data_IF_896235708599
#
_entry.id   IF_896235708599
#
_cell.length_a   1.000
_cell.length_b   1.000
_cell.length_c   1.000
_cell.angle_alpha   90.00
_cell.angle_beta   90.00
_cell.angle_gamma   90.00
#
_symmetry.space_group_name_H-M   'P 1'
#
loop_
_entity.id
_entity.type
_entity.pdbx_description
1 polymer ?
#
# COMPACT_ATOMS: atom_id res chain seq x y z
N UNK A 1 -20.27 24.93 -16.43
CA UNK A 1 -19.34 24.11 -17.22
C UNK A 1 -18.94 23.08 -15.74
N UNK A 2 -19.20 21.69 -16.28
CA UNK A 2 -18.22 21.07 -14.88
C UNK A 2 -16.45 20.46 -15.72
N UNK A 3 -16.09 21.38 -14.86
CA UNK A 3 -13.93 21.24 -15.11
C UNK A 3 -14.17 19.68 -14.96
N UNK A 4 -13.30 19.45 -16.27
CA UNK A 4 -13.18 18.07 -16.30
C UNK A 4 -12.73 17.12 -15.18
N UNK A 5 -13.11 15.72 -14.68
CA UNK A 5 -12.38 14.89 -13.58
C UNK A 5 -10.78 14.96 -14.00
N UNK A 6 -10.53 14.70 -15.13
CA UNK A 6 -9.26 14.83 -15.55
C UNK A 6 -8.09 15.35 -14.60
N UNK A 7 -8.27 16.94 -14.74
CA UNK A 7 -7.62 17.39 -13.81
C UNK A 7 -7.22 17.31 -12.24
N UNK A 8 -8.14 16.15 -11.39
CA UNK A 8 -8.57 16.10 -10.27
C UNK A 8 -7.70 14.65 -10.11
N UNK A 9 -7.45 13.81 -11.02
CA UNK A 9 -6.68 12.81 -11.21
C UNK A 9 -5.34 12.92 -10.85
N UNK A 10 -4.78 13.94 -11.26
CA UNK A 10 -3.40 14.44 -11.27
C UNK A 10 -2.87 15.20 -9.56
N UNK A 11 -4.06 15.20 -8.74
CA UNK A 11 -3.49 15.68 -7.27
C UNK A 11 -3.52 15.18 -6.25
N UNK A 12 -4.08 13.59 -6.43
CA UNK A 12 -5.06 12.97 -5.46
C UNK A 12 -3.67 11.71 -5.53
N UNK A 13 -2.32 10.94 -5.91
CA UNK A 13 -1.64 10.01 -5.49
C UNK A 13 -0.77 10.66 -4.54
N UNK A 14 -1.13 9.49 -3.31
CA UNK A 14 0.19 9.40 -2.59
C UNK A 14 1.34 8.92 -3.39
N UNK A 15 2.72 8.95 -3.02
CA UNK A 15 3.93 8.82 -3.15
C UNK A 15 3.59 8.74 -5.15
N UNK A 16 2.83 7.81 -5.45
CA UNK A 16 2.62 7.51 -6.74
C UNK A 16 2.04 8.29 -7.88
N UNK A 17 1.38 9.82 -7.52
CA UNK A 17 1.20 10.64 -8.87
C UNK A 17 1.56 11.44 -8.41
N UNK A 18 2.97 12.00 -7.76
CA UNK A 18 3.56 13.02 -7.60
C UNK A 18 4.57 13.12 -9.32
N UNK A 19 4.54 12.07 -9.90
CA UNK A 19 5.28 12.50 -11.41
C UNK A 19 5.00 13.37 -12.26
N UNK A 20 3.70 13.71 -12.26
CA UNK A 20 3.01 14.23 -13.49
C UNK A 20 2.36 16.05 -13.41
N UNK A 21 2.85 16.81 -12.49
CA UNK A 21 2.44 18.16 -11.68
C UNK A 21 3.86 19.06 -12.62
N UNK A 22 3.09 19.85 -13.83
CA UNK A 22 4.24 20.89 -13.94
C UNK A 22 3.77 21.61 -13.04
N UNK A 23 4.93 22.84 -12.40
CA UNK A 23 5.25 23.18 -11.34
C UNK A 23 4.38 24.32 -12.15
N UNK A 24 3.08 25.03 -11.42
CA UNK A 24 3.05 25.82 -10.86
C UNK A 24 3.07 26.33 -9.66
N UNK A 25 4.10 27.51 -9.71
CA UNK A 25 4.39 28.08 -8.31
C UNK A 25 3.26 29.37 -8.13
N UNK A 26 2.28 28.98 -7.90
CA UNK A 26 1.49 29.94 -7.43
C UNK A 26 1.98 30.19 -5.96
N UNK A 27 1.94 31.62 -5.58
CA UNK A 27 2.25 32.08 -3.95
C UNK A 27 0.99 31.09 -3.21
N UNK A 28 1.56 29.83 -2.56
CA UNK A 28 0.78 28.98 -1.66
C UNK A 28 0.58 30.20 0.32
N UNK A 29 -0.39 29.76 0.58
CA UNK A 29 0.09 30.59 1.93
C UNK A 29 0.76 29.55 3.06
N UNK A 30 0.85 30.22 4.18
CA UNK A 30 1.79 29.66 4.87
C UNK A 30 0.84 28.45 5.84
N UNK A 31 2.24 27.17 5.58
CA UNK A 31 1.54 25.96 6.18
C UNK A 31 0.89 26.68 7.91
N UNK A 32 -0.11 25.98 8.19
CA UNK A 32 -0.66 26.26 10.09
C UNK A 32 0.36 25.92 10.80
N UNK A 33 0.58 26.23 11.79
CA UNK A 33 1.34 26.15 12.66
C UNK A 33 1.58 24.61 13.26
N UNK A 34 2.89 24.13 13.48
CA UNK A 34 2.88 22.19 13.58
C UNK A 34 1.75 22.18 14.43
N UNK A 35 1.84 20.55 13.02
CA UNK A 35 0.52 19.75 13.58
C UNK A 35 0.88 18.83 14.68
N UNK A 36 0.71 18.89 15.85
CA UNK A 36 0.48 17.82 16.91
C UNK A 36 1.65 16.39 16.71
N UNK A 37 2.37 16.35 17.04
CA UNK A 37 3.09 14.62 16.88
C UNK A 37 2.30 13.57 16.89
N UNK A 38 2.28 12.44 16.15
CA UNK A 38 1.78 11.73 15.93
C UNK A 38 -0.02 11.79 15.30
N UNK A 39 -0.90 12.37 14.44
CA UNK A 39 -1.72 12.48 13.93
C UNK A 39 -2.51 10.92 13.59
N UNK A 40 -1.66 9.95 13.60
CA UNK A 40 -2.30 8.41 13.22
C UNK A 40 -1.53 7.42 14.44
N UNK A 41 -2.08 5.83 14.67
CA UNK A 41 -1.62 5.09 15.82
C UNK A 41 -1.91 4.01 14.92
N UNK A 42 -1.14 2.74 15.47
CA UNK A 42 -1.88 1.14 15.14
C UNK A 42 -2.60 0.75 16.21
N UNK A 43 -3.62 0.55 15.99
CA UNK A 43 -4.83 -0.41 16.73
C UNK A 43 -3.73 -1.84 16.67
N UNK A 44 -4.00 -2.53 17.73
CA UNK A 44 -3.31 -3.83 17.89
C UNK A 44 -3.91 -5.03 18.10
N UNK A 45 -4.42 -6.14 17.64
CA UNK A 45 -4.95 -7.53 17.85
C UNK A 45 -4.10 -9.12 17.53
N UNK A 46 -4.76 -9.49 18.42
CA UNK A 46 -4.22 -10.48 18.32
C UNK A 46 -5.16 -11.47 18.13
N UNK A 47 -4.64 -12.31 16.59
CA UNK A 47 -5.90 -12.91 15.89
C UNK A 47 -5.72 -14.54 16.21
N UNK A 48 -4.99 -14.83 16.38
CA UNK A 48 -4.73 -15.97 16.97
C UNK A 48 -3.50 -16.53 18.10
N UNK A 49 -3.45 -17.55 18.44
CA UNK A 49 -2.06 -17.87 19.30
C UNK A 49 -1.40 -17.49 18.83
N UNK A 50 -0.08 -16.88 18.88
CA UNK A 50 1.33 -16.18 19.02
C UNK A 50 1.28 -15.18 17.53
N UNK A 51 0.29 -15.18 16.94
CA UNK A 51 0.29 -14.01 16.13
C UNK A 51 -1.14 -12.72 16.00
N UNK A 52 -0.16 -11.55 16.42
CA UNK A 52 -0.70 -10.02 16.24
C UNK A 52 -0.66 -9.37 15.21
N UNK A 53 -1.32 -8.46 14.84
CA UNK A 53 -1.63 -7.20 13.51
C UNK A 53 -1.26 -6.29 14.43
N UNK A 54 -0.58 -5.12 14.04
CA UNK A 54 -0.54 -3.56 13.91
C UNK A 54 -1.38 -3.62 12.96
N UNK A 55 -2.19 -2.72 12.65
CA UNK A 55 -3.19 -1.74 11.53
C UNK A 55 -3.64 -0.58 11.92
N UNK A 56 -3.90 0.06 11.03
CA UNK A 56 -4.98 1.65 10.80
C UNK A 56 -6.18 0.80 10.67
N UNK A 57 -7.16 1.58 11.65
CA UNK A 57 -8.39 1.53 11.19
C UNK A 57 -9.36 2.68 10.74
N UNK A 58 -10.18 2.11 9.54
CA UNK A 58 -11.04 3.55 8.87
C UNK A 58 -9.96 3.28 7.47
N UNK A 59 -9.96 4.69 6.51
CA UNK A 59 -9.60 5.02 5.45
C UNK A 59 -8.48 6.38 5.62
N UNK A 60 -7.22 6.05 5.25
CA UNK A 60 -6.09 7.16 5.11
C UNK A 60 -5.38 7.24 3.78
N UNK A 61 -5.49 8.60 3.39
CA UNK A 61 -5.04 8.82 2.08
C UNK A 61 -3.54 8.65 2.35
N UNK A 62 -2.94 8.67 3.22
CA UNK A 62 -1.48 8.44 3.33
C UNK A 62 -1.27 7.24 4.26
N UNK A 63 -1.74 5.75 4.06
CA UNK A 63 -1.62 4.67 4.93
C UNK A 63 -0.51 3.91 5.37
N UNK A 64 -0.71 3.46 6.48
CA UNK A 64 0.90 2.76 7.06
C UNK A 64 0.49 1.24 6.41
N UNK A 65 1.26 0.13 5.58
CA UNK A 65 1.09 -0.79 5.72
C UNK A 65 1.04 -1.78 7.04
N UNK A 66 -0.27 -2.81 7.25
CA UNK A 66 -0.16 -3.72 8.75
C UNK A 66 1.41 -4.11 8.91
N UNK A 67 1.22 -4.75 9.72
CA UNK A 67 2.76 -5.25 10.37
C UNK A 67 2.01 -6.44 11.23
N UNK A 68 2.94 -7.57 11.12
CA UNK A 68 1.94 -8.84 11.62
C UNK A 68 3.00 -9.32 12.82
N UNK A 69 2.82 -9.44 13.71
CA UNK A 69 4.08 -10.43 14.29
C UNK A 69 3.49 -11.27 15.11
N UNK A 70 4.30 -12.62 14.56
CA UNK A 70 4.76 -13.75 14.58
C UNK A 70 5.53 -13.99 15.71
N UNK A 71 4.92 -14.40 16.88
CA UNK A 71 6.03 -15.02 17.80
C UNK A 71 6.29 -16.96 17.84
N UNK A 72 7.81 -17.30 17.49
CA UNK A 72 8.18 -18.42 17.43
C UNK A 72 9.02 -19.02 18.90
N UNK A 73 9.32 -20.11 19.03
CA UNK A 73 9.86 -20.67 19.85
C UNK A 73 11.00 -19.93 20.53
N UNK A 74 11.90 -19.41 19.30
CA UNK A 74 13.23 -18.88 19.64
C UNK A 74 13.72 -16.95 19.12
N UNK A 75 12.26 -16.71 19.20
CA UNK A 75 12.28 -15.86 18.44
C UNK A 75 10.91 -15.14 17.99
N UNK A 76 10.76 -13.80 17.23
CA UNK A 76 9.95 -12.84 16.34
C UNK A 76 10.04 -13.04 14.95
N UNK A 77 9.42 -13.31 14.13
CA UNK A 77 9.04 -13.17 12.86
C UNK A 77 7.99 -11.67 12.76
N UNK A 78 8.50 -10.88 11.90
CA UNK A 78 7.86 -9.80 11.60
C UNK A 78 7.83 -10.14 10.07
N UNK A 79 6.32 -9.52 9.85
CA UNK A 79 5.61 -9.28 8.11
C UNK A 79 5.58 -7.52 8.12
N UNK A 80 6.06 -7.41 6.99
CA UNK A 80 6.42 -5.99 6.89
C UNK A 80 7.04 -5.00 8.31
N UNK A 81 7.12 -3.49 8.27
CA UNK A 81 7.80 -2.68 8.58
C UNK A 81 7.24 -1.46 9.26
N UNK A 82 5.77 -1.17 9.45
CA UNK A 82 5.05 -0.33 9.66
C UNK A 82 5.88 1.61 8.61
N UNK A 83 6.20 1.11 7.82
CA UNK A 83 6.21 2.12 6.71
C UNK A 83 6.83 3.31 6.98
N UNK A 84 7.56 3.71 8.43
CA UNK A 84 8.33 5.07 8.46
C UNK A 84 9.23 4.73 9.92
N UNK A 85 10.00 5.05 10.15
CA UNK A 85 10.57 5.10 11.27
C UNK A 85 9.95 5.42 12.76
N UNK A 86 8.80 5.95 12.49
CA UNK A 86 8.09 6.25 13.85
C UNK A 86 7.24 5.13 13.77
N UNK A 87 6.45 4.64 12.62
CA UNK A 87 5.78 3.24 12.66
C UNK A 87 6.37 1.79 13.30
N UNK A 88 7.93 1.97 13.14
CA UNK A 88 8.97 0.86 13.05
C UNK A 88 9.31 1.47 14.95
N UNK A 89 8.81 2.44 15.69
CA UNK A 89 9.29 2.54 17.19
C UNK A 89 7.81 1.92 17.47
N UNK A 90 6.42 2.10 17.11
CA UNK A 90 5.92 1.81 17.55
C UNK A 90 5.42 -0.22 17.32
N UNK A 91 6.21 -0.67 16.46
CA UNK A 91 6.09 -2.18 16.10
C UNK A 91 7.31 -2.55 17.24
N UNK A 92 8.69 -1.92 17.74
CA UNK A 92 9.58 -1.48 18.50
C UNK A 92 8.75 -2.12 19.92
N UNK A 93 7.54 -1.01 20.24
CA UNK A 93 7.02 -1.30 21.79
C UNK A 93 6.36 -2.01 21.95
N UNK A 94 5.33 -2.44 20.71
CA UNK A 94 4.38 -3.96 20.49
C UNK A 94 5.39 -5.03 20.85
N UNK A 95 6.34 -5.26 20.62
CA UNK A 95 7.16 -6.48 20.37
C UNK A 95 7.55 -6.39 21.84
N UNK A 96 8.55 -5.23 22.38
CA UNK A 96 9.16 -5.30 23.81
C UNK A 96 8.10 -5.43 25.10
N UNK A 97 6.68 -4.81 24.59
CA UNK A 97 5.66 -5.12 25.28
C UNK A 97 4.93 -6.58 25.62
N UNK A 98 5.05 -7.26 24.36
CA UNK A 98 4.73 -8.81 24.20
C UNK A 98 5.67 -9.87 24.40
N UNK A 99 7.02 -9.57 24.38
CA UNK A 99 7.83 -10.42 24.55
C UNK A 99 9.34 -10.27 24.90
N UNK A 100 10.32 -11.12 25.24
CA UNK A 100 11.62 -10.61 25.88
C UNK A 100 13.02 -11.51 24.74
N UNK A 101 11.88 -11.68 23.42
CA UNK A 101 12.26 -12.34 22.40
C UNK A 101 13.17 -11.33 21.29
N UNK A 102 14.39 -11.83 21.27
CA UNK A 102 14.32 -10.48 19.92
C UNK A 102 13.75 -10.90 18.70
N UNK A 103 13.52 -10.10 17.49
CA UNK A 103 13.21 -10.21 16.24
C UNK A 103 14.19 -10.88 15.27
N UNK A 104 14.27 -12.11 14.75
CA UNK A 104 14.86 -12.95 14.08
C UNK A 104 15.08 -12.43 12.78
N UNK A 105 13.71 -12.48 12.43
CA UNK A 105 13.54 -11.75 10.41
C UNK A 105 12.50 -10.83 10.41
N UNK A 106 12.74 -10.19 9.43
CA UNK A 106 11.76 -8.84 8.70
C UNK A 106 11.26 -9.57 7.37
N UNK A 107 10.13 -9.99 7.25
CA UNK A 107 9.84 -10.10 5.83
C UNK A 107 9.05 -9.17 4.83
N UNK A 108 9.84 -8.46 4.33
CA UNK A 108 9.21 -7.39 3.09
C UNK A 108 8.23 -8.16 2.04
N UNK A 109 7.04 -7.72 2.02
CA UNK A 109 6.02 -8.58 1.16
C UNK A 109 6.65 -7.62 -0.08
N UNK A 110 5.92 -6.63 -0.18
CA UNK A 110 6.61 -6.05 -1.46
C UNK A 110 7.46 -4.79 -1.28
N UNK A 111 7.55 -4.00 -2.17
CA UNK A 111 8.70 -2.86 -2.30
C UNK A 111 8.44 -1.14 -1.69
N UNK A 112 6.62 -0.84 -1.71
CA UNK A 112 6.47 -0.49 -1.28
C UNK A 112 6.83 0.52 -0.16
N UNK A 113 6.74 2.36 0.05
CA UNK A 113 7.59 2.54 1.23
C UNK A 113 6.84 2.07 2.50
N UNK A 114 5.80 2.61 2.39
CA UNK A 114 4.89 2.45 3.41
C UNK A 114 4.60 0.66 3.99
N UNK A 115 5.42 -0.35 3.26
CA UNK A 115 5.69 -1.67 4.17
C UNK A 115 7.11 -1.80 4.38
N UNK A 116 7.85 -0.96 3.73
CA UNK A 116 9.92 -1.49 3.61
C UNK A 116 10.14 -0.28 4.41
N UNK A 117 9.69 0.70 4.68
CA UNK A 117 10.57 2.38 5.37
C UNK A 117 10.80 2.28 6.72
N UNK A 118 10.48 1.26 7.38
CA UNK A 118 10.43 0.77 9.12
C UNK A 118 11.70 -0.26 8.97
N UNK A 119 12.24 -0.95 8.27
CA UNK A 119 13.17 -1.82 7.94
C UNK A 119 14.36 -1.35 8.51
N UNK A 120 14.99 -0.06 8.35
CA UNK A 120 16.02 0.72 8.43
C UNK A 120 16.23 0.83 9.97
N UNK A 121 15.01 1.55 10.58
CA UNK A 121 15.00 1.36 11.76
C UNK A 121 14.53 -0.04 12.75
N UNK A 122 14.36 -0.59 12.27
CA UNK A 122 13.91 -2.25 13.08
C UNK A 122 15.38 -2.82 12.77
N UNK A 123 16.32 -2.81 11.81
CA UNK A 123 17.35 -2.87 11.83
C UNK A 123 18.39 -2.64 13.03
N UNK A 124 18.29 -1.08 13.27
CA UNK A 124 18.79 -1.13 14.65
C UNK A 124 18.57 -0.99 15.71
N UNK A 125 17.74 -1.07 15.97
CA UNK A 125 16.63 -2.00 17.45
C UNK A 125 17.93 -3.99 17.49
N UNK A 126 17.59 -4.57 15.74
CA UNK A 126 17.42 -6.02 16.34
C UNK A 126 19.21 -5.78 14.84
N UNK A 127 20.25 -5.81 15.40
CA UNK A 127 21.42 -5.61 14.28
C UNK A 127 21.87 -6.96 13.43
N UNK A 128 21.42 -8.21 13.86
CA UNK A 128 21.00 -9.03 13.40
C UNK A 128 20.10 -9.90 12.92
N UNK A 129 19.01 -9.46 13.01
CA UNK A 129 17.82 -9.85 12.11
C UNK A 129 18.16 -9.89 10.46
N UNK A 130 17.38 -10.96 9.96
CA UNK A 130 17.61 -11.19 8.88
C UNK A 130 16.48 -10.58 8.03
N UNK A 131 16.55 -9.76 7.05
CA UNK A 131 15.12 -9.06 6.58
C UNK A 131 15.62 -9.93 4.87
N UNK A 132 14.40 -9.97 4.84
CA UNK A 132 13.98 -11.52 3.59
C UNK A 132 12.90 -10.79 2.59
N UNK A 133 12.92 -11.19 1.34
CA UNK A 133 11.91 -10.45 0.36
C UNK A 133 11.57 -11.18 -1.04
N UNK A 134 10.94 -11.27 -1.81
CA UNK A 134 11.12 -11.82 -3.35
C UNK A 134 12.60 -11.02 -4.00
N UNK A 135 13.36 -11.73 -5.03
CA UNK A 135 14.10 -10.92 -5.79
C UNK A 135 13.62 -9.82 -6.12
N UNK A 136 12.23 -9.63 -7.01
CA UNK A 136 11.67 -8.33 -7.31
C UNK A 136 11.57 -7.22 -6.44
N UNK A 137 10.77 -7.72 -5.16
CA UNK A 137 11.40 -6.27 -4.06
C UNK A 137 11.94 -6.39 -3.81
N UNK A 138 13.30 -6.69 -3.93
CA UNK A 138 14.47 -6.48 -3.60
C UNK A 138 15.20 -5.75 -4.78
N UNK A 139 15.12 -5.72 -5.79
CA UNK A 139 15.70 -5.42 -6.92
C UNK A 139 15.45 -3.93 -6.69
N UNK A 140 13.95 -3.57 -6.79
CA UNK A 140 12.89 -2.45 -7.19
C UNK A 140 13.56 -1.77 -5.83
N UNK A 141 14.11 -2.15 -4.26
CA UNK A 141 14.25 -1.13 -3.73
C UNK A 141 15.83 -0.77 -3.59
N UNK A 142 16.48 -1.51 -4.86
CA UNK A 142 17.70 -1.25 -4.99
C UNK A 142 18.21 -0.15 -6.11
N UNK A 143 16.94 -0.63 -6.56
CA UNK A 143 16.88 0.53 -8.29
C UNK A 143 16.71 2.09 -7.85
N UNK A 144 17.12 2.99 -8.72
CA UNK A 144 16.81 4.30 -8.57
C UNK A 144 15.44 4.59 -9.00
N UNK A 145 14.91 4.18 -9.70
CA UNK A 145 13.41 3.99 -10.27
C UNK A 145 12.45 4.43 -9.26
N UNK A 146 12.52 4.00 -7.61
CA UNK A 146 12.09 4.59 -6.75
C UNK A 146 12.25 5.68 -6.03
N UNK A 147 13.24 6.16 -6.43
CA UNK A 147 13.64 7.30 -5.89
C UNK A 147 12.61 8.59 -5.78
N UNK A 148 11.65 8.34 -6.80
CA UNK A 148 10.64 9.10 -7.11
C UNK A 148 9.13 9.15 -5.85
N UNK A 149 9.36 8.11 -5.16
CA UNK A 149 8.08 7.52 -4.40
C UNK A 149 8.68 7.36 -3.21
N UNK A 150 9.65 6.87 -2.73
CA UNK A 150 10.72 6.68 -1.77
C UNK A 150 12.20 7.54 -1.37
N UNK A 151 12.09 7.81 -0.24
CA UNK A 151 13.74 8.37 0.20
C UNK A 151 15.00 6.91 -0.10
N UNK A 152 15.71 7.71 -0.53
CA UNK A 152 17.07 6.93 -0.98
C UNK A 152 18.46 7.66 -0.85
N UNK A 153 19.22 7.38 -1.58
CA UNK A 153 21.23 7.98 -1.56
C UNK A 153 21.25 9.20 -2.18
N UNK A 154 20.11 9.22 -2.73
CA UNK A 154 20.08 10.29 -4.19
C UNK A 154 19.65 11.93 -2.95
N UNK A 155 20.17 12.94 -2.45
CA UNK A 155 20.01 13.61 -1.70
C UNK A 155 19.04 14.61 -2.49
N UNK A 156 19.01 15.13 -4.02
CA UNK A 156 18.44 15.93 -4.65
C UNK A 156 17.12 15.22 -4.67
N UNK A 157 16.84 13.75 -5.15
CA UNK A 157 15.87 12.95 -5.60
C UNK A 157 15.08 13.15 -4.15
N UNK A 158 15.43 12.89 -2.76
CA UNK A 158 14.81 13.18 -1.37
C UNK A 158 14.30 14.55 -1.35
N UNK A 159 14.37 15.34 -1.88
CA UNK A 159 14.21 16.96 -1.67
C UNK A 159 13.10 17.35 -2.92
N UNK A 160 13.49 16.85 -3.95
CA UNK A 160 12.12 17.01 -4.76
C UNK A 160 11.15 16.07 -4.20
N UNK A 161 11.33 14.79 -3.88
CA UNK A 161 9.96 14.21 -3.18
C UNK A 161 9.55 14.57 -1.83
N UNK A 162 9.81 15.31 -0.71
CA UNK A 162 9.58 16.09 0.16
C UNK A 162 9.12 17.49 -0.41
N UNK A 163 9.58 18.18 -1.56
CA UNK A 163 8.67 19.02 -1.68
C UNK A 163 7.27 19.04 -2.37
N UNK A 164 7.26 17.67 -3.37
CA UNK A 164 6.54 17.84 -3.85
C UNK A 164 5.50 17.12 -2.72
N UNK A 165 5.54 16.09 -1.81
CA UNK A 165 4.60 15.89 -0.82
C UNK A 165 3.96 17.02 0.29
N UNK A 166 4.62 18.19 -0.04
CA UNK A 166 4.34 19.24 0.99
C UNK A 166 3.57 20.05 0.10
N UNK A 167 3.60 20.18 -1.53
CA UNK A 167 2.68 20.94 -2.27
C UNK A 167 1.26 20.13 -2.53
N UNK A 168 1.43 18.62 -2.31
CA UNK A 168 0.45 18.08 -2.49
C UNK A 168 -0.75 17.63 -1.40
N UNK A 169 0.17 17.83 -0.68
CA UNK A 169 -0.62 18.12 1.18
C UNK A 169 -1.31 19.80 1.55
N UNK A 170 -0.44 20.58 0.94
CA UNK A 170 -0.84 22.45 0.74
C UNK A 170 -2.37 22.18 -0.26
N UNK A 171 -2.30 21.71 -1.51
CA UNK A 171 -3.13 21.48 -2.46
C UNK A 171 -4.33 20.85 -1.44
N UNK A 172 -4.08 19.72 -1.02
CA UNK A 172 -5.39 19.14 -0.24
C UNK A 172 -6.11 20.04 1.01
N UNK A 173 -5.40 21.16 1.72
CA UNK A 173 -5.66 21.78 2.73
C UNK A 173 -6.82 23.23 1.79
N UNK A 174 -6.11 23.69 0.50
CA UNK A 174 -6.88 24.32 0.16
C UNK A 174 -8.37 23.93 -0.31
N UNK A 175 -8.52 22.58 -0.23
CA UNK A 175 -9.75 22.47 -0.74
C UNK A 175 -10.72 21.63 0.34
N UNK A 176 -9.76 21.44 1.31
CA UNK A 176 -10.72 21.79 2.84
C UNK A 176 -12.02 22.97 3.21
N UNK A 177 -11.52 23.93 2.29
CA UNK A 177 -11.56 25.23 2.86
C UNK A 177 -12.42 25.64 1.80
N UNK A 178 -12.97 24.56 0.17
CA UNK A 178 -13.97 25.03 -1.20
C UNK A 178 -15.28 24.83 -0.37
N UNK A 179 -16.24 25.66 -0.81
CA UNK A 179 -17.30 25.78 -0.18
C UNK A 179 -18.06 24.67 -0.94
N UNK A 180 -18.29 24.39 -2.41
CA UNK A 180 -18.55 23.37 -2.93
C UNK A 180 -18.40 21.35 -2.56
N UNK A 181 -17.42 21.71 -1.82
CA UNK A 181 -17.42 20.16 -1.14
C UNK A 181 -18.40 20.37 -0.02
N UNK A 182 -18.73 18.74 0.14
CA UNK A 182 -20.08 18.50 1.41
C UNK A 182 -18.71 18.42 2.59
N UNK A 183 -19.53 18.26 3.26
CA UNK A 183 -18.83 18.61 5.16
C UNK A 183 -17.86 17.26 5.06
N UNK A 184 -18.17 16.21 4.33
CA UNK A 184 -17.66 14.91 4.44
C UNK A 184 -16.04 14.91 3.65
N UNK A 185 -16.18 15.28 2.68
CA UNK A 185 -15.17 15.61 1.56
C UNK A 185 -14.03 16.78 2.51
N UNK A 186 -14.76 18.08 2.90
CA UNK A 186 -14.09 18.97 3.69
C UNK A 186 -12.88 18.66 4.28
N UNK A 187 -13.57 17.63 5.27
CA UNK A 187 -13.11 16.75 6.50
C UNK A 187 -12.13 15.83 6.21
N UNK A 188 -12.28 15.26 4.74
CA UNK A 188 -11.23 13.74 4.73
C UNK A 188 -10.47 14.76 4.02
N UNK A 189 -10.22 15.46 2.57
CA UNK A 189 -9.38 16.72 2.49
C UNK A 189 -8.17 17.35 3.52
N UNK A 190 -8.58 18.11 4.78
CA UNK A 190 -8.49 18.37 6.28
C UNK A 190 -7.19 17.08 6.73
N UNK A 191 -7.50 16.04 7.11
CA UNK A 191 -7.60 14.79 7.39
C UNK A 191 -6.34 14.48 6.05
N UNK A 192 -6.43 14.18 5.29
CA UNK A 192 -5.73 13.55 3.90
C UNK A 192 -4.48 14.58 4.16
N UNK A 193 -4.40 16.06 4.24
CA UNK A 193 -3.47 17.20 4.40
C UNK A 193 -2.43 16.90 5.35
N UNK A 194 -3.41 16.52 6.50
CA UNK A 194 -3.03 16.53 7.89
C UNK A 194 -1.51 15.16 8.14
N UNK A 195 -2.02 14.02 7.08
CA UNK A 195 -1.69 12.72 7.45
C UNK A 195 -0.34 12.96 6.35
N UNK A 196 -0.07 13.85 4.91
CA UNK A 196 0.56 13.91 4.39
C UNK A 196 1.63 14.84 4.74
N UNK A 197 1.34 15.89 5.61
CA UNK A 197 2.53 16.60 5.89
C UNK A 197 3.21 16.05 6.92
N UNK A 198 2.51 15.18 7.98
CA UNK A 198 3.17 14.04 8.94
C UNK A 198 4.41 12.89 8.11
N UNK A 199 4.13 12.43 7.25
CA UNK A 199 4.76 11.63 6.23
C UNK A 199 5.56 12.33 5.37
N UNK A 200 5.64 13.92 5.34
CA UNK A 200 6.71 14.23 4.78
C UNK A 200 7.69 14.76 5.94
N UNK A 201 7.36 14.98 7.37
CA UNK A 201 8.57 14.92 8.25
C UNK A 201 8.78 13.48 8.58
N UNK A 202 8.23 12.19 8.57
CA UNK A 202 8.81 11.39 8.67
C UNK A 202 10.07 10.82 7.68
N UNK A 203 9.74 11.02 6.92
CA UNK A 203 10.45 10.89 5.58
C UNK A 203 11.72 11.45 5.63
N UNK A 204 11.58 12.52 6.35
CA UNK A 204 13.50 12.76 6.42
C UNK A 204 14.47 11.93 7.08
N UNK A 205 13.74 11.67 8.30
CA UNK A 205 14.40 10.47 8.78
C UNK A 205 14.50 9.15 8.02
N UNK A 206 13.69 8.69 7.11
CA UNK A 206 13.38 7.32 6.88
C UNK A 206 14.50 6.98 5.80
N UNK A 207 15.02 5.65 5.67
CA UNK A 207 16.02 5.38 4.87
C UNK A 207 15.57 4.27 3.86
N UNK A 208 15.94 3.95 2.87
CA UNK A 208 16.11 2.45 2.53
C UNK A 208 16.74 1.31 2.86
N UNK A 209 16.13 0.46 2.76
CA UNK A 209 16.59 -0.80 2.97
C UNK A 209 16.94 -1.89 1.93
N UNK A 210 17.51 -2.36 1.33
CA UNK A 210 17.84 -3.50 0.50
C UNK A 210 17.84 -4.69 1.22
N UNK A 211 16.72 -5.61 1.04
CA UNK A 211 16.45 -6.50 1.72
C UNK A 211 18.33 -7.69 1.36
N UNK A 212 18.63 -8.45 2.01
CA UNK A 212 20.08 -9.38 1.51
C UNK A 212 19.75 -10.69 1.73
N UNK A 213 18.66 -11.24 1.99
CA UNK A 213 17.99 -12.58 1.96
C UNK A 213 16.99 -12.56 0.78
N UNK A 214 16.88 -13.52 -0.22
CA UNK A 214 15.71 -13.44 -0.99
C UNK A 214 15.48 -14.88 -1.22
N UNK A 215 13.82 -15.08 -1.15
CA UNK A 215 13.16 -16.64 -1.99
C UNK A 215 12.76 -16.37 -3.05
N UNK A 216 12.53 -17.41 -4.12
CA UNK A 216 12.09 -17.85 -4.98
C UNK A 216 10.69 -18.08 -4.65
N UNK A 217 10.29 -19.19 -5.49
CA UNK A 217 8.60 -19.60 -5.36
C UNK A 217 8.59 -20.10 -3.75
N UNK A 218 8.69 -20.37 -2.92
CA UNK A 218 8.67 -20.64 -1.47
C UNK A 218 9.61 -20.85 -0.56
N UNK A 219 9.52 -20.39 0.67
CA UNK A 219 10.21 -20.41 1.66
C UNK A 219 9.79 -20.48 2.88
N UNK A 220 10.47 -21.82 3.89
CA UNK A 220 9.58 -21.98 5.64
C UNK A 220 10.13 -21.73 6.24
N UNK A 221 9.76 -20.89 7.25
CA UNK A 221 10.52 -20.02 8.68
C UNK A 221 9.95 -20.89 9.56
N UNK A 222 11.05 -22.21 9.81
CA UNK A 222 10.66 -23.81 10.81
C UNK A 222 10.41 -23.02 12.08
N UNK A 223 9.23 -23.71 12.72
CA UNK A 223 9.01 -23.60 14.10
C UNK A 223 8.06 -24.30 14.38
N UNK A 224 7.83 -24.65 15.65
CA UNK A 224 7.53 -26.18 16.71
C UNK A 224 5.84 -25.64 16.14
N UNK A 225 5.63 -24.69 16.75
CA UNK A 225 3.90 -23.99 16.82
C UNK A 225 3.40 -22.96 15.91
N UNK A 226 4.47 -21.86 15.59
CA UNK A 226 4.27 -21.02 14.79
C UNK A 226 5.19 -21.58 13.31
N UNK A 227 5.26 -22.18 12.60
CA UNK A 227 6.20 -22.02 11.07
C UNK A 227 5.43 -21.18 10.74
N UNK A 228 6.03 -20.75 9.33
CA UNK A 228 5.89 -19.71 8.35
C UNK A 228 6.34 -20.29 7.10
N UNK A 229 5.11 -20.28 6.03
CA UNK A 229 5.67 -20.36 4.85
C UNK A 229 5.43 -19.52 3.90
N UNK A 230 6.41 -18.44 3.40
CA UNK A 230 6.48 -17.51 2.67
C UNK A 230 6.46 -17.91 1.11
N UNK A 231 5.49 -17.51 0.51
CA UNK A 231 5.31 -17.87 -1.11
C UNK A 231 5.35 -16.64 -2.12
N UNK A 232 5.74 -17.14 -3.18
CA UNK A 232 5.77 -15.81 -4.50
C UNK A 232 4.26 -16.48 -5.44
N UNK A 233 3.25 -15.55 -5.00
CA UNK A 233 2.15 -16.74 -6.22
C UNK A 233 1.95 -16.09 -7.26
N UNK A 234 2.86 -15.40 -8.00
CA UNK A 234 2.38 -14.43 -9.17
C UNK A 234 2.57 -12.97 -8.85
N UNK A 235 2.83 -11.82 -10.04
CA UNK A 235 3.18 -10.60 -9.80
C UNK A 235 1.44 -9.95 -9.32
N UNK A 236 1.18 -8.88 -8.63
CA UNK A 236 0.08 -8.81 -8.54
C UNK A 236 -0.18 -6.75 -8.44
N UNK A 237 0.19 -6.29 -7.15
CA UNK A 237 0.49 -5.08 -6.79
C UNK A 237 1.85 -4.54 -7.68
N UNK A 238 2.65 -5.60 -7.01
CA UNK A 238 4.04 -4.86 -7.57
C UNK A 238 4.71 -6.30 -8.57
N UNK A 239 5.71 -6.20 -8.81
CA UNK A 239 6.58 -7.66 -9.44
C UNK A 239 7.30 -8.43 -8.69
N UNK A 240 6.82 -8.27 -7.08
CA UNK A 240 7.81 -9.18 -5.87
C UNK A 240 6.99 -9.18 -4.71
N UNK A 241 5.31 -9.11 -4.98
CA UNK A 241 4.15 -9.35 -3.96
C UNK A 241 4.44 -11.03 -3.05
N UNK A 242 5.15 -11.08 -2.06
CA UNK A 242 4.78 -11.77 -1.22
C UNK A 242 4.06 -12.30 -0.09
N UNK A 243 3.28 -13.51 -0.19
CA UNK A 243 2.48 -14.10 0.97
C UNK A 243 2.78 -14.74 2.01
N UNK A 244 2.02 -15.01 3.08
CA UNK A 244 2.79 -15.79 4.24
C UNK A 244 1.56 -16.49 4.47
N UNK A 245 1.48 -17.69 5.08
CA UNK A 245 1.05 -18.86 5.42
C UNK A 245 1.21 -19.11 6.97
N UNK A 246 0.51 -19.19 7.42
CA UNK A 246 0.34 -20.16 9.02
C UNK A 246 -0.13 -21.23 9.23
N UNK A 247 0.11 -22.38 9.12
CA UNK A 247 -0.68 -23.48 8.65
C UNK A 247 -1.57 -24.16 9.98
N UNK A 248 -0.79 -23.69 10.96
CA UNK A 248 -1.44 -23.99 12.64
C UNK A 248 -2.38 -23.14 12.97
N UNK A 249 -2.18 -21.90 12.44
CA UNK A 249 -2.98 -20.86 13.01
C UNK A 249 -4.27 -20.14 12.37
N UNK A 250 -3.52 -20.83 10.74
CA UNK A 250 -5.20 -20.68 9.46
C UNK A 250 -4.95 -19.55 9.22
N UNK A 251 -3.91 -18.29 9.52
CA UNK A 251 -3.61 -16.73 9.18
C UNK A 251 -2.80 -17.16 7.98
N UNK A 252 -3.52 -16.27 7.33
CA UNK A 252 -3.15 -15.82 5.51
C UNK A 252 -2.24 -14.66 5.86
N UNK A 253 -1.61 -14.22 5.62
CA UNK A 253 -1.20 -12.50 5.16
C UNK A 253 -0.81 -12.36 3.57
N UNK A 254 -1.38 -11.51 3.30
CA UNK A 254 -1.56 -10.95 1.93
C UNK A 254 -0.32 -9.90 1.54
N UNK A 255 -0.20 -9.14 2.15
CA UNK A 255 0.82 -7.80 1.91
C UNK A 255 -0.57 -7.22 1.17
N UNK A 256 -0.24 -6.48 0.03
CA UNK A 256 -1.22 -5.40 -0.88
C UNK A 256 -1.91 -6.25 -1.95
N UNK A 257 -1.53 -7.44 -1.82
CA UNK A 257 -2.73 -8.19 -2.77
C UNK A 257 -3.51 -7.85 -2.74
N UNK A 258 -3.97 -7.67 -1.47
CA UNK A 258 -5.96 -7.34 -0.50
C UNK A 258 -5.23 -5.98 0.46
N UNK A 259 -6.15 -5.33 0.02
CA UNK A 259 -6.30 -3.60 0.39
C UNK A 259 -7.34 -3.50 1.04
N UNK A 260 -8.28 -2.71 2.17
CA UNK A 260 -9.37 -2.88 2.51
C UNK A 260 -9.07 -1.01 3.13
N UNK A 261 -10.30 -0.15 3.08
CA UNK A 261 -11.34 -0.60 2.40
C UNK A 261 -11.47 -0.42 0.64
N UNK A 262 -10.37 0.41 0.15
CA UNK A 262 -10.13 0.58 -1.49
C UNK A 262 -9.03 -0.48 -1.77
N UNK A 263 -9.24 -1.09 -2.88
CA UNK A 263 -7.84 -2.30 -3.32
C UNK A 263 -7.28 -1.04 -4.15
N UNK A 264 -5.78 -1.31 -4.38
CA UNK A 264 -5.04 -0.60 -4.99
C UNK A 264 -4.60 -0.74 -6.15
N UNK A 265 -4.87 -0.56 -7.32
CA UNK A 265 -4.35 -0.54 -8.96
C UNK A 265 -3.24 -0.61 -9.27
N UNK A 266 -2.60 0.29 -9.16
CA UNK A 266 -1.35 1.36 -9.68
C UNK A 266 -0.63 0.13 -10.38
N UNK A 267 0.09 0.45 -11.55
CA UNK A 267 0.84 -0.26 -12.16
C UNK A 267 0.71 -2.03 -12.09
N UNK A 268 -0.22 -2.37 -11.84
CA UNK A 268 -0.61 -3.65 -10.94
C UNK A 268 -0.38 -4.83 -12.56
N UNK A 269 -0.46 -6.36 -12.31
CA UNK A 269 -0.08 -7.02 -13.01
C UNK A 269 -1.52 -8.50 -12.82
N UNK A 270 -2.79 -7.89 -13.68
CA UNK A 270 -3.92 -7.84 -13.68
C UNK A 270 -4.43 -9.36 -13.76
N UNK A 271 -3.89 -10.00 -14.80
CA UNK A 271 -4.08 -11.71 -14.94
C UNK A 271 -3.33 -12.27 -14.17
N UNK A 272 -2.35 -11.85 -13.75
CA UNK A 272 -1.41 -12.72 -12.71
C UNK A 272 -1.88 -12.76 -10.96
N UNK A 273 -2.34 -10.96 -10.66
CA UNK A 273 -3.16 -10.88 -9.56
C UNK A 273 -4.08 -11.64 -9.42
N UNK A 274 -5.26 -11.88 -10.51
CA UNK A 274 -6.11 -12.72 -10.54
C UNK A 274 -6.33 -14.35 -10.12
N UNK A 275 -5.16 -14.97 -10.77
CA UNK A 275 -4.66 -16.01 -10.87
C UNK A 275 -4.06 -16.03 -8.91
N UNK A 276 -3.56 -15.47 -8.51
CA UNK A 276 -2.93 -15.04 -7.12
C UNK A 276 -4.25 -15.32 -6.13
N UNK A 277 -5.07 -14.15 -5.93
CA UNK A 277 -6.42 -13.93 -5.49
C UNK A 277 -7.25 -15.29 -5.55
N UNK A 278 -7.40 -16.15 -6.75
CA UNK A 278 -8.01 -17.53 -6.73
C UNK A 278 -7.37 -18.21 -6.01
N UNK A 279 -5.93 -18.77 -6.12
CA UNK A 279 -5.19 -19.72 -5.34
C UNK A 279 -4.98 -19.19 -3.85
N UNK A 280 -5.32 -18.09 -3.64
CA UNK A 280 -5.11 -17.36 -1.95
C UNK A 280 -7.11 -17.96 -1.33
N UNK A 281 -7.53 -17.87 -2.10
CA UNK A 281 -9.13 -18.09 -2.51
C UNK A 281 -9.44 -19.47 -1.78
N UNK A 282 -8.82 -20.37 -2.23
CA UNK A 282 -8.72 -21.89 -2.17
C UNK A 282 -8.03 -22.29 -0.32
N UNK A 283 -7.44 -21.59 0.01
CA UNK A 283 -6.94 -21.50 1.40
C UNK A 283 -8.20 -21.94 2.37
N UNK A 284 -8.05 -22.50 3.35
CA UNK A 284 -8.87 -22.88 4.61
C UNK A 284 -8.39 -21.84 5.56
N UNK A 285 -8.45 -20.59 5.58
CA UNK A 285 -7.96 -19.22 6.33
C UNK A 285 -8.93 -19.03 7.17
N UNK A 286 -8.59 -18.94 8.54
CA UNK A 286 -9.84 -18.68 9.72
C UNK A 286 -9.46 -17.48 9.76
N UNK A 287 -8.47 -16.50 9.51
CA UNK A 287 -8.19 -15.17 9.07
C UNK A 287 -7.46 -14.81 8.26
N UNK A 288 -7.65 -13.85 7.27
CA UNK A 288 -6.81 -13.37 6.10
C UNK A 288 -6.05 -11.80 7.00
N UNK A 289 -5.24 -11.14 6.94
CA UNK A 289 -4.27 -10.01 7.16
C UNK A 289 -3.87 -9.14 6.01
N UNK A 290 -4.96 -8.57 5.51
CA UNK A 290 -4.49 -7.69 4.46
C UNK A 290 -2.97 -6.95 4.84
N UNK A 291 -2.72 -6.19 3.50
CA UNK A 291 -1.83 -5.19 3.48
C UNK A 291 -2.23 -4.01 4.49
N UNK A 292 -3.22 -3.24 4.23
CA UNK A 292 -4.04 -2.56 4.72
C UNK A 292 -5.47 -2.60 5.42
N UNK A 293 -5.94 -1.98 6.12
CA UNK A 293 -6.79 -2.32 7.13
C UNK A 293 -7.32 -3.75 8.31
N UNK A 294 -8.48 -3.74 8.31
CA UNK A 294 -8.71 -4.91 9.26
C UNK A 294 -8.62 -6.22 9.04
N UNK A 295 -8.51 -6.98 10.05
CA UNK A 295 -8.19 -8.59 9.77
C UNK A 295 -9.70 -8.96 9.28
N UNK A 296 -10.01 -9.54 8.24
CA UNK A 296 -10.91 -10.66 7.63
C UNK A 296 -11.29 -12.15 8.02
N UNK A 297 -12.71 -12.56 8.77
CA UNK A 297 -12.72 -13.89 9.03
C UNK A 297 -13.34 -14.47 7.50
N UNK A 298 -13.97 -14.12 7.19
CA UNK A 298 -14.68 -14.65 5.49
C UNK A 298 -13.61 -14.48 4.36
N UNK A 299 -14.35 -15.12 3.44
CA UNK A 299 -14.11 -14.29 1.94
C UNK A 299 -14.38 -13.38 1.28
N UNK A 300 -15.41 -12.84 1.70
CA UNK A 300 -16.36 -11.93 1.15
C UNK A 300 -15.94 -10.75 0.58
N UNK A 301 -14.70 -10.43 1.45
CA UNK A 301 -13.77 -8.91 0.80
C UNK A 301 -13.18 -9.51 -0.42
N UNK A 302 -12.25 -10.84 -0.06
CA UNK A 302 -11.46 -11.61 -1.16
C UNK A 302 -11.87 -11.79 -2.70
N UNK A 303 -13.51 -12.08 -2.51
CA UNK A 303 -14.03 -12.67 -3.29
C UNK A 303 -14.66 -10.83 -3.70
N UNK A 304 -14.45 -10.02 -3.44
CA UNK A 304 -15.41 -8.44 -3.91
C UNK A 304 -13.92 -8.03 -4.93
N UNK A 305 -12.57 -8.43 -4.26
CA UNK A 305 -11.87 -8.12 -4.56
C UNK A 305 -11.33 -8.94 -6.46
N UNK A 306 -11.60 -10.31 -6.17
CA UNK A 306 -11.66 -10.92 -7.45
C UNK A 306 -12.22 -10.81 -8.84
N UNK A 307 -13.59 -9.93 -8.10
CA UNK A 307 -14.90 -9.49 -9.11
C UNK A 307 -14.41 -8.41 -9.63
N UNK A 308 -13.54 -7.57 -8.79
CA UNK A 308 -13.45 -6.35 -9.13
C UNK A 308 -12.31 -6.38 -10.54
N UNK A 309 -10.77 -7.04 -9.91
CA UNK A 309 -10.24 -7.50 -11.53
C UNK A 309 -10.81 -8.06 -12.33
N UNK A 310 -11.25 -8.93 -12.32
CA UNK A 310 -12.08 -9.58 -13.52
C UNK A 310 -12.61 -8.58 -14.44
N UNK A 311 -13.59 -7.53 -13.30
CA UNK A 311 -14.56 -6.80 -14.56
C UNK A 311 -13.32 -5.69 -15.16
N UNK A 312 -12.24 -5.30 -14.40
CA UNK A 312 -10.89 -4.71 -14.94
C UNK A 312 -10.86 -5.25 -16.31
N UNK A 313 -10.27 -6.20 -16.10
CA UNK A 313 -10.19 -6.86 -17.27
C UNK A 313 -11.03 -7.25 -18.79
N UNK A 314 -12.21 -7.52 -18.10
CA UNK A 314 -13.52 -7.79 -18.91
C UNK A 314 -13.59 -6.71 -20.08
N UNK A 315 -13.47 -5.49 -19.24
CA UNK A 315 -13.62 -4.16 -19.94
C UNK A 315 -12.60 -3.78 -20.99
N UNK A 316 -11.21 -3.43 -20.39
CA UNK A 316 -10.09 -3.38 -20.87
C UNK A 316 -10.35 -4.16 -22.11
N UNK A 317 -10.21 -5.57 -21.98
CA UNK A 317 -10.72 -6.60 -23.37
C UNK A 317 -11.61 -5.82 -24.69
N UNK A 318 -12.24 -5.25 -24.27
CA UNK A 318 -13.40 -4.75 -25.37
C UNK A 318 -12.91 -2.60 -25.98
N UNK A 319 -11.98 -2.35 -24.92
CA UNK A 319 -11.00 -1.42 -25.87
C UNK A 319 -9.86 -1.42 -26.32
N UNK A 320 -8.95 -2.74 -25.75
CA UNK A 320 -7.68 -2.87 -26.43
C UNK A 320 -7.52 -2.58 -28.16
N UNK A 321 -8.60 -2.38 -28.91
CA UNK A 321 -8.41 -2.54 -30.44
C UNK A 321 -8.46 -0.68 -30.66
N UNK A 322 -9.28 -0.30 -29.90
CA UNK A 322 -9.35 1.54 -29.68
C UNK A 322 -8.25 2.70 -29.77
N UNK A 323 -7.63 2.47 -30.26
CA UNK A 323 -6.34 3.38 -29.94
C UNK A 323 -6.98 4.58 -29.15
N UNK A 324 -8.16 5.52 -29.38
CA UNK A 324 -8.21 6.67 -28.93
C UNK A 324 -8.31 6.74 -27.50
N UNK A 325 -8.17 6.00 -26.60
CA UNK A 325 -8.60 5.27 -25.15
C UNK A 325 -7.04 5.74 -24.37
N UNK A 326 -6.65 6.16 -23.85
CA UNK A 326 -5.48 6.53 -23.05
C UNK A 326 -5.13 6.65 -21.29
N UNK A 327 -3.87 6.25 -21.16
CA UNK A 327 -4.16 6.60 -19.94
C UNK A 327 -4.90 7.97 -18.87
N UNK A 328 -5.04 8.86 -19.79
CA UNK A 328 -5.74 10.09 -19.58
C UNK A 328 -6.68 9.74 -19.37
N UNK A 329 -7.96 9.25 -20.18
CA UNK A 329 -9.28 8.98 -19.94
C UNK A 329 -9.80 7.54 -20.21
N UNK A 330 -8.95 6.80 -19.85
CA UNK A 330 -9.25 5.25 -19.82
C UNK A 330 -10.63 5.16 -18.69
N UNK A 331 -10.50 5.69 -17.80
CA UNK A 331 -11.42 5.59 -16.88
C UNK A 331 -12.72 6.38 -17.20
N UNK A 332 -13.13 6.74 -18.08
CA UNK A 332 -14.39 7.21 -19.06
C UNK A 332 -14.78 6.12 -20.04
N UNK A 333 -14.32 5.39 -19.94
CA UNK A 333 -14.32 4.08 -20.61
C UNK A 333 -14.90 3.18 -19.92
N UNK A 334 -14.69 3.01 -18.74
CA UNK A 334 -14.98 1.68 -18.25
C UNK A 334 -16.00 2.21 -16.62
N UNK A 335 -17.17 1.28 -16.13
CA UNK A 335 -17.93 1.36 -15.23
C UNK A 335 -17.78 0.00 -14.50
N UNK A 336 -17.56 0.97 -13.13
CA UNK A 336 -16.84 0.38 -12.32
C UNK A 336 -18.14 0.49 -10.83
N UNK A 337 -19.79 1.29 -11.35
CA UNK A 337 -20.08 1.99 -10.41
C UNK A 337 -20.96 1.05 -9.15
N UNK A 338 -21.46 -0.57 -9.95
CA UNK A 338 -21.94 -1.38 -8.86
C UNK A 338 -20.95 -1.93 -8.17
N UNK A 339 -19.84 -1.97 -9.00
CA UNK A 339 -18.53 -2.76 -7.26
C UNK A 339 -17.89 -1.50 -6.90
N UNK A 340 -17.60 -0.19 -6.93
CA UNK A 340 -17.40 0.84 -5.93
C UNK A 340 -18.67 0.94 -4.72
N UNK A 341 -19.94 0.88 -5.27
CA UNK A 341 -20.95 0.65 -4.11
C UNK A 341 -20.75 -0.55 -3.38
N UNK A 342 -20.41 -1.53 -3.75
CA UNK A 342 -19.43 -2.90 -2.36
C UNK A 342 -18.54 -2.54 -1.96
N UNK A 343 -17.68 -1.44 -2.30
CA UNK A 343 -16.60 -1.22 -1.80
C UNK A 343 -16.66 -0.16 -0.88
N UNK A 344 -16.93 0.70 -0.95
CA UNK A 344 -17.37 2.35 -0.45
C UNK A 344 -19.06 2.93 -0.10
N UNK A 345 -19.76 2.12 -0.74
CA UNK A 345 -21.50 2.72 -0.37
C UNK A 345 -21.65 4.08 -1.51
N UNK A 346 -22.43 4.62 -0.55
CA UNK A 346 -22.34 6.34 -1.23
C UNK A 346 -21.71 6.78 -0.97
N UNK A 347 -20.77 6.96 0.46
CA UNK A 347 -19.30 7.91 0.98
C UNK A 347 -19.29 8.49 -0.56
N UNK A 348 -19.12 10.23 -0.41
CA UNK A 348 -18.90 10.85 -1.77
C UNK A 348 -16.81 10.77 -1.61
N UNK A 349 -16.46 10.98 -0.29
CA UNK A 349 -14.88 11.11 -0.41
C UNK A 349 -14.26 9.43 -0.69
N UNK A 350 -14.84 8.75 -0.11
CA UNK A 350 -14.18 7.53 -0.46
C UNK A 350 -14.48 7.13 -1.94
N UNK A 351 -15.69 7.46 -2.32
CA UNK A 351 -15.56 7.47 -4.24
C UNK A 351 -15.00 7.97 -5.14
N UNK A 352 -14.38 9.08 -4.09
CA UNK A 352 -13.25 10.05 -4.77
C UNK A 352 -11.83 8.67 -4.94
N UNK A 353 -11.16 8.32 -3.97
CA UNK A 353 -10.24 7.68 -3.90
C UNK A 353 -10.52 6.06 -4.10
N UNK A 354 -11.57 5.29 -4.41
CA UNK A 354 -12.09 4.29 -5.13
C UNK A 354 -11.90 4.31 -6.51
N UNK A 355 -12.10 5.90 -7.08
CA UNK A 355 -11.33 6.36 -8.65
C UNK A 355 -10.13 6.43 -8.77
N UNK A 356 -9.83 7.32 -7.94
CA UNK A 356 -7.92 7.08 -7.73
C UNK A 356 -7.18 6.13 -7.42
N UNK A 357 -7.48 5.31 -7.13
CA UNK A 357 -6.98 4.20 -6.49
C UNK A 357 -7.02 2.77 -7.13
N UNK A 358 -8.14 2.97 -7.73
CA UNK A 358 -8.71 1.73 -8.13
C UNK A 358 -9.14 1.58 -9.83
N UNK A 359 -10.47 2.52 -10.04
CA UNK A 359 -10.79 2.52 -10.80
C UNK A 359 -10.11 2.99 -12.37
N UNK A 360 -9.74 3.84 -12.31
CA UNK A 360 -8.45 4.56 -13.29
C UNK A 360 -7.64 3.68 -13.22
N UNK A 361 -6.38 3.72 -12.30
CA UNK A 361 -5.32 2.64 -12.19
C UNK A 361 -5.24 1.40 -12.85
N UNK A 362 -6.17 0.89 -12.19
CA UNK A 362 -6.04 -0.90 -12.69
C UNK A 362 -6.72 -0.82 -14.26
N UNK A 363 -7.94 -0.23 -14.93
CA UNK A 363 -8.42 -0.14 -16.28
C UNK A 363 -7.53 -0.02 -16.94
N UNK A 364 -6.69 1.20 -16.36
CA UNK A 364 -4.99 1.18 -17.36
C UNK A 364 -3.85 0.16 -17.36
N UNK A 365 -3.63 -0.28 -16.49
CA UNK A 365 -2.91 -1.91 -15.99
C UNK A 365 -3.56 -2.60 -16.74
N UNK A 366 -4.80 -3.14 -16.98
CA UNK A 366 -5.83 -4.37 -18.08
C UNK A 366 -5.61 -3.89 -19.19
N UNK A 367 -5.52 -2.31 -19.38
CA UNK A 367 -5.27 -2.43 -20.67
C UNK A 367 -4.25 -2.42 -21.22
N UNK A 368 -3.42 -2.38 -20.81
CA UNK A 368 -1.61 -2.27 -21.38
C UNK A 368 -1.69 -3.94 -21.32
N UNK A 369 -2.16 -4.58 -20.62
CA UNK A 369 -2.21 -6.06 -20.71
C UNK A 369 -2.38 -6.71 -21.71
N UNK A 370 -4.07 -6.05 -22.37
CA UNK A 370 -4.49 -6.84 -23.39
C UNK A 370 -3.99 -5.96 -24.42
N UNK A 371 -3.09 -5.17 -24.63
CA UNK A 371 -2.33 -4.64 -25.36
C UNK A 371 -1.16 -4.93 -25.78
N UNK A 372 -0.81 -5.91 -24.93
CA UNK A 372 0.53 -6.43 -24.79
C UNK A 372 1.62 -5.98 -24.49
N UNK A 373 1.44 -4.69 -24.16
CA UNK A 373 2.01 -3.39 -23.51
C UNK A 373 2.88 -3.56 -22.42
N UNK A 374 4.08 -3.75 -21.69
CA UNK A 374 4.41 -4.10 -20.67
C UNK A 374 4.09 -3.33 -19.55
N UNK A 375 3.98 -3.96 -18.05
CA UNK A 375 3.53 -2.89 -17.44
C UNK A 375 5.06 -2.47 -16.72
N UNK A 376 5.39 -0.98 -16.49
CA UNK A 376 6.56 -0.52 -15.79
C UNK A 376 5.90 -0.18 -14.33
N UNK A 377 6.52 -1.03 -13.40
CA UNK A 377 6.31 0.13 -11.96
C UNK A 377 7.07 1.07 -11.94
N UNK A 378 6.42 1.99 -11.31
CA UNK A 378 6.38 3.85 -11.21
C UNK A 378 6.13 4.32 -12.11
N UNK A 379 5.94 4.17 -13.50
CA UNK A 379 6.06 4.35 -14.90
C UNK A 379 5.00 5.51 -14.90
#
# INVERSE_FOLDING_TARGET
MPESNAAMIKIIAPAFLLAMLPACAANLPPLPAALPEHTWSFTTETVAPHVSVLHQTGFHAQPRGNVEVIEQSNGVVLIDSGGSPAGAEDVISFVHGATRKPVTAIVVTHWHGDHSLGVARLKQEWPDVRVISTPGTRDMLASSDTDRFMPGDNAEANARLQENTANVAAALAQRSQRPEFSATERAGYAQAAAELQNYAHEMERARRFVPTETFGDHLTLPDGATPVELMFLGRANTEGDAVAWLPRQRVLITGDTVVSPIPFGFDSYPAEWLNMLQRMRAYHYAVLLPGHGMPMRDKTYLDRVIAAVTAARTQAAMLAADSTVTQENVGQHVDFTALRTQFVGDDPWLTRWFNAYWSTPIAWSALREARHVPIVQGG
#
